data_IF_902442098344
#
_entry.id   IF_902442098344
#
_cell.length_a   1.000
_cell.length_b   1.000
_cell.length_c   1.000
_cell.angle_alpha   90.00
_cell.angle_beta   90.00
_cell.angle_gamma   90.00
#
_symmetry.space_group_name_H-M   'P 1'
#
loop_
_entity.id
_entity.type
_entity.pdbx_description
1 polymer ?
#
# COMPACT_ATOMS: atom_id res chain seq x y z
N UNK A 1 47.26 -63.74 -2.16
CA UNK A 1 46.46 -62.63 -2.55
C UNK A 1 45.19 -62.26 -3.35
N UNK A 2 44.69 -61.66 -3.29
CA UNK A 2 43.25 -61.07 -2.80
C UNK A 2 42.14 -61.52 -3.69
N UNK A 3 40.85 -62.20 -3.82
CA UNK A 3 39.64 -62.14 -4.31
C UNK A 3 38.46 -62.24 -3.26
N UNK A 4 37.29 -61.26 -2.84
CA UNK A 4 36.52 -60.92 -3.95
C UNK A 4 35.60 -62.00 -3.43
N UNK A 5 34.21 -61.60 -3.80
CA UNK A 5 33.01 -61.27 -3.81
C UNK A 5 31.53 -61.47 -2.57
N UNK A 6 30.81 -60.74 -2.47
CA UNK A 6 29.44 -60.92 -2.04
C UNK A 6 28.34 -60.86 -0.62
N UNK A 7 27.39 -60.24 -0.83
CA UNK A 7 26.91 -60.18 0.25
C UNK A 7 25.68 -61.15 0.28
N UNK A 8 25.24 -61.53 1.43
CA UNK A 8 23.39 -61.34 1.83
C UNK A 8 23.59 -62.04 3.47
N UNK A 9 23.03 -60.84 4.01
CA UNK A 9 21.75 -61.12 5.28
C UNK A 9 21.84 -62.41 6.32
N UNK A 10 20.96 -62.34 7.11
CA UNK A 10 20.40 -61.08 8.41
C UNK A 10 21.04 -61.49 9.97
N UNK A 11 20.69 -60.88 10.62
CA UNK A 11 20.11 -61.50 11.72
C UNK A 11 19.68 -60.30 12.88
N UNK A 12 18.05 -60.97 13.48
CA UNK A 12 17.68 -61.08 14.62
C UNK A 12 17.87 -59.41 15.39
N UNK A 13 16.96 -58.84 16.28
CA UNK A 13 16.53 -58.58 17.83
C UNK A 13 16.47 -59.58 18.84
N UNK A 14 17.12 -59.15 19.83
CA UNK A 14 16.09 -58.46 21.06
C UNK A 14 16.37 -57.51 22.13
N UNK A 15 15.58 -56.73 22.71
CA UNK A 15 15.17 -56.90 23.95
C UNK A 15 15.87 -55.72 24.89
N UNK A 16 15.31 -54.84 25.08
CA UNK A 16 14.62 -53.98 26.07
C UNK A 16 15.88 -53.26 26.89
N UNK A 17 15.59 -51.91 27.68
CA UNK A 17 15.89 -51.02 28.44
C UNK A 17 16.09 -49.62 27.95
N UNK A 18 15.13 -48.56 29.11
CA UNK A 18 14.37 -48.35 29.68
C UNK A 18 13.78 -46.90 29.58
N UNK A 19 12.53 -46.78 29.91
CA UNK A 19 11.65 -45.47 29.65
C UNK A 19 12.23 -44.47 30.15
N UNK A 20 12.72 -43.29 29.55
CA UNK A 20 12.52 -42.22 30.87
C UNK A 20 11.43 -41.06 30.30
N UNK A 21 10.41 -40.46 30.85
CA UNK A 21 9.63 -39.47 30.31
C UNK A 21 9.88 -38.31 30.04
N UNK A 22 9.49 -37.76 28.95
CA UNK A 22 9.41 -36.13 28.20
C UNK A 22 8.44 -36.27 27.86
N UNK A 23 7.27 -35.08 27.90
CA UNK A 23 6.25 -34.51 28.06
C UNK A 23 5.58 -34.34 26.47
N UNK A 24 4.26 -34.94 26.13
CA UNK A 24 4.03 -34.93 24.87
C UNK A 24 3.00 -32.94 25.36
N UNK A 25 3.66 -32.54 25.90
CA UNK A 25 2.92 -30.91 25.76
C UNK A 25 3.51 -30.09 24.61
N UNK A 26 4.77 -30.26 24.15
CA UNK A 26 5.51 -29.51 23.26
C UNK A 26 4.39 -28.68 21.85
N UNK A 27 3.94 -29.91 21.49
CA UNK A 27 3.52 -29.85 20.16
C UNK A 27 1.98 -29.09 19.89
N UNK A 28 1.41 -29.00 21.55
CA UNK A 28 0.21 -28.69 21.26
C UNK A 28 0.21 -26.98 21.88
N UNK A 29 0.92 -26.74 22.49
CA UNK A 29 1.90 -24.70 22.71
C UNK A 29 2.30 -23.56 21.68
N UNK A 30 3.08 -24.93 20.79
CA UNK A 30 3.75 -24.37 19.42
C UNK A 30 2.46 -24.09 18.52
N UNK A 31 1.51 -24.98 18.67
CA UNK A 31 0.23 -24.80 17.45
C UNK A 31 -0.56 -24.01 18.24
N UNK A 32 -0.74 -23.48 19.33
CA UNK A 32 -1.28 -22.37 19.82
C UNK A 32 -0.50 -21.18 19.83
N UNK A 33 0.73 -20.84 19.52
CA UNK A 33 1.68 -20.14 19.80
C UNK A 33 1.54 -19.57 17.70
N UNK A 34 1.27 -20.47 16.96
CA UNK A 34 0.89 -20.03 15.42
C UNK A 34 -0.16 -19.17 15.21
N UNK A 35 -1.46 -20.65 16.04
CA UNK A 35 -2.62 -20.14 15.43
C UNK A 35 -2.69 -19.13 16.36
N UNK A 36 -2.38 -17.99 17.22
CA UNK A 36 -2.66 -16.97 17.97
C UNK A 36 -1.71 -15.64 17.04
N UNK A 37 -0.60 -16.10 16.16
CA UNK A 37 -0.09 -15.36 15.70
C UNK A 37 -0.66 -15.34 13.80
N UNK A 38 -1.77 -15.93 13.26
CA UNK A 38 -2.57 -16.19 11.75
C UNK A 38 -3.21 -15.05 12.71
N UNK A 39 -4.04 -14.58 13.76
CA UNK A 39 -4.86 -13.45 14.14
C UNK A 39 -3.86 -11.80 13.97
N UNK A 40 -3.55 -11.58 12.95
CA UNK A 40 -3.23 -10.40 13.05
C UNK A 40 -4.87 -9.85 12.01
N UNK A 41 -5.52 -9.20 11.82
CA UNK A 41 -6.69 -8.89 11.44
C UNK A 41 -6.21 -7.68 10.02
N UNK A 42 -5.32 -8.62 8.80
CA UNK A 42 -5.69 -8.17 7.61
C UNK A 42 -6.67 -7.76 7.29
N UNK A 43 -7.56 -6.94 7.77
CA UNK A 43 -8.79 -6.28 7.61
C UNK A 43 -7.93 -5.38 6.67
N UNK A 44 -7.61 -5.97 5.23
CA UNK A 44 -8.22 -5.03 4.27
C UNK A 44 -8.54 -5.85 2.91
N UNK A 45 -9.54 -6.40 2.45
CA UNK A 45 -9.90 -7.25 1.34
C UNK A 45 -9.09 -5.93 0.61
N UNK A 46 -8.48 -6.61 -0.86
CA UNK A 46 -8.04 -5.34 -1.61
C UNK A 46 -9.01 -5.32 -2.32
N UNK A 47 -9.95 -5.74 -2.51
CA UNK A 47 -11.51 -5.56 -3.25
C UNK A 47 -12.59 -5.47 -2.69
N UNK A 48 -12.61 -4.73 -1.71
CA UNK A 48 -13.42 -3.95 -0.88
C UNK A 48 -13.44 -2.34 -1.05
N UNK A 49 -13.93 -1.66 -2.22
CA UNK A 49 -14.33 -0.57 -1.79
C UNK A 49 -15.08 -0.09 -1.09
N UNK A 50 -14.55 0.33 0.20
CA UNK A 50 -14.96 0.45 1.17
C UNK A 50 -15.66 1.89 0.96
N UNK A 51 -17.40 2.25 0.72
CA UNK A 51 -17.68 3.12 0.62
C UNK A 51 -17.50 3.89 2.46
N UNK A 52 -16.39 4.77 2.68
CA UNK A 52 -16.70 4.91 3.65
C UNK A 52 -16.57 6.72 3.84
N UNK A 53 -18.26 7.00 4.03
CA UNK A 53 -18.20 8.70 3.86
C UNK A 53 -17.36 9.57 4.67
N UNK A 54 -16.87 9.33 5.58
CA UNK A 54 -16.07 9.97 6.10
C UNK A 54 -14.64 10.38 5.51
N UNK A 55 -14.07 11.64 4.91
CA UNK A 55 -13.05 11.90 4.29
C UNK A 55 -12.39 12.07 5.51
N UNK A 56 -11.47 11.39 5.82
CA UNK A 56 -10.55 11.65 6.66
C UNK A 56 -9.28 12.27 6.00
N UNK A 57 -9.22 13.54 6.22
CA UNK A 57 -8.38 14.86 6.53
C UNK A 57 -7.04 14.28 6.76
N UNK A 58 -6.74 13.75 5.67
CA UNK A 58 -5.01 13.61 5.75
C UNK A 58 -4.28 15.06 6.28
N UNK A 59 -4.39 15.26 7.42
CA UNK A 59 -3.38 16.51 8.07
C UNK A 59 -2.90 17.84 7.51
N UNK A 60 -3.76 18.05 6.19
CA UNK A 60 -3.88 19.59 5.63
C UNK A 60 -5.45 20.30 6.40
N UNK A 61 -4.64 20.94 7.47
CA UNK A 61 -6.11 21.76 8.44
C UNK A 61 -7.27 22.19 7.47
N UNK A 62 -8.09 22.32 7.71
CA UNK A 62 -9.57 22.73 7.05
C UNK A 62 -9.45 23.98 6.06
N UNK A 63 -8.05 24.75 5.91
CA UNK A 63 -7.84 25.77 4.83
C UNK A 63 -8.12 25.51 3.51
N UNK A 64 -8.56 26.37 3.03
CA UNK A 64 -8.37 26.31 1.78
C UNK A 64 -7.31 26.29 0.93
N UNK A 65 -6.77 25.15 -0.07
CA UNK A 65 -5.74 25.31 -0.50
C UNK A 65 -5.65 26.11 -2.25
N UNK A 66 -4.91 26.74 -2.05
CA UNK A 66 -4.40 27.51 -3.42
C UNK A 66 -2.99 27.37 -4.04
N UNK A 67 -2.88 27.47 -5.21
CA UNK A 67 -1.30 26.88 -5.83
C UNK A 67 0.04 27.51 -5.06
N UNK A 68 -0.47 29.05 -4.97
CA UNK A 68 0.81 29.55 -4.29
C UNK A 68 1.10 28.99 -3.10
N UNK A 69 0.12 28.00 -1.90
CA UNK A 69 0.63 27.40 -1.05
C UNK A 69 1.57 26.36 -1.18
N UNK A 70 1.95 26.39 -2.49
CA UNK A 70 2.97 25.06 -2.77
C UNK A 70 4.04 25.54 -3.43
N UNK A 71 5.94 25.17 -3.16
CA UNK A 71 6.58 25.21 -3.55
C UNK A 71 7.00 24.02 -4.39
N UNK A 72 6.54 24.37 -6.15
CA UNK A 72 6.93 23.70 -7.24
C UNK A 72 8.29 22.91 -7.08
N UNK A 73 9.48 21.83 -6.98
CA UNK A 73 10.31 21.60 -6.74
C UNK A 73 10.60 20.99 -8.69
N UNK A 74 10.08 19.96 -9.03
CA UNK A 74 10.39 19.41 -9.97
C UNK A 74 9.19 18.64 -10.91
N UNK A 75 9.71 18.34 -12.12
CA UNK A 75 8.36 17.43 -12.66
C UNK A 75 8.70 16.67 -13.04
N UNK A 76 7.75 15.71 -12.49
CA UNK A 76 7.86 14.18 -12.04
C UNK A 76 7.35 13.38 -13.30
N UNK A 77 6.10 14.29 -14.27
CA UNK A 77 5.60 13.38 -15.41
C UNK A 77 4.85 14.81 -16.27
N UNK A 78 4.25 14.25 -17.43
CA UNK A 78 4.23 15.34 -18.72
C UNK A 78 3.25 14.54 -18.61
N UNK A 79 1.28 14.66 -18.96
CA UNK A 79 0.58 14.33 -19.68
C UNK A 79 -0.08 15.22 -21.05
N UNK A 80 -1.18 14.77 -21.78
CA UNK A 80 -1.59 15.47 -22.63
C UNK A 80 -2.11 16.72 -22.41
N UNK A 81 -2.40 16.99 -20.87
CA UNK A 81 -3.63 18.24 -20.05
C UNK A 81 -3.52 18.13 -19.29
N UNK A 82 -2.39 17.45 -18.25
CA UNK A 82 -2.03 17.74 -16.90
C UNK A 82 0.09 17.58 -17.12
N UNK A 83 0.22 17.99 -15.96
CA UNK A 83 1.80 18.10 -15.64
C UNK A 83 1.76 17.59 -14.09
N UNK A 84 2.47 16.70 -13.94
CA UNK A 84 2.88 16.34 -12.26
C UNK A 84 3.94 16.87 -11.61
N UNK A 85 3.66 17.83 -10.80
CA UNK A 85 5.14 18.21 -9.89
C UNK A 85 5.26 17.82 -8.51
N UNK A 86 7.08 17.21 -8.45
CA UNK A 86 6.81 17.52 -6.83
C UNK A 86 6.62 18.56 -6.09
N UNK A 87 5.90 18.65 -5.34
CA UNK A 87 5.70 19.72 -4.58
C UNK A 87 5.54 19.94 -2.90
N UNK A 88 6.16 21.25 -2.03
CA UNK A 88 6.44 20.90 -0.50
C UNK A 88 4.73 22.52 -0.32
N UNK A 89 4.57 22.31 0.71
CA UNK A 89 3.78 22.75 1.52
C UNK A 89 4.63 24.35 1.85
N UNK A 90 4.78 25.05 1.84
CA UNK A 90 5.31 26.66 2.64
C UNK A 90 5.46 26.30 3.80
N UNK A 91 3.85 26.27 4.37
CA UNK A 91 3.80 26.49 6.00
C UNK A 91 4.09 25.14 6.52
N UNK A 92 4.61 23.76 6.23
CA UNK A 92 4.72 22.82 6.44
C UNK A 92 5.86 22.42 7.32
N UNK A 93 5.52 22.01 8.83
CA UNK A 93 6.86 22.17 9.91
C UNK A 93 8.03 21.11 9.62
N UNK A 94 6.75 19.98 8.77
CA UNK A 94 8.14 18.89 8.25
C UNK A 94 8.41 19.31 6.41
N UNK A 95 10.00 19.64 6.21
CA UNK A 95 10.58 19.97 5.30
C UNK A 95 10.94 18.66 4.23
N UNK A 96 10.50 17.49 4.77
CA UNK A 96 10.80 16.17 3.50
C UNK A 96 9.85 15.66 3.64
N UNK A 97 8.55 16.34 3.71
CA UNK A 97 7.35 15.68 3.32
C UNK A 97 7.21 16.47 2.17
N UNK A 98 6.91 15.55 1.18
CA UNK A 98 6.46 16.15 -0.61
C UNK A 98 5.33 15.83 -1.13
N UNK A 99 5.17 16.47 -1.86
CA UNK A 99 3.50 15.53 -2.59
C UNK A 99 3.63 15.63 -3.84
N UNK A 100 3.15 15.16 -4.98
CA UNK A 100 2.67 14.81 -5.87
C UNK A 100 1.59 15.82 -6.19
N UNK A 101 1.39 17.32 -6.73
CA UNK A 101 0.63 18.10 -7.05
C UNK A 101 0.08 17.62 -8.94
N UNK A 102 -0.71 17.21 -9.07
CA UNK A 102 -1.25 16.85 -10.50
C UNK A 102 -2.05 18.48 -10.78
N UNK A 103 -1.79 18.70 -11.89
CA UNK A 103 -2.10 20.70 -12.54
C UNK A 103 -2.59 20.06 -13.86
N UNK A 104 -3.75 20.47 -14.04
CA UNK A 104 -5.15 20.26 -15.44
C UNK A 104 -5.44 21.29 -15.78
N UNK A 105 -4.71 21.84 -16.82
CA UNK A 105 -5.21 23.07 -17.96
C UNK A 105 -6.84 23.17 -17.93
N UNK A 106 -7.44 23.73 -17.41
CA UNK A 106 -8.90 23.67 -17.95
C UNK A 106 -9.49 23.44 -19.62
N UNK A 107 -8.51 24.87 -20.30
CA UNK A 107 -8.89 24.60 -21.67
C UNK A 107 -8.64 23.51 -22.70
N UNK A 108 -7.62 22.95 -22.22
CA UNK A 108 -6.94 21.58 -22.77
C UNK A 108 -8.05 20.56 -22.58
N UNK A 109 -8.41 20.31 -21.36
CA UNK A 109 -9.06 19.27 -20.93
C UNK A 109 -10.78 19.64 -21.27
N UNK A 110 -11.17 20.52 -21.72
CA UNK A 110 -12.31 20.94 -22.53
C UNK A 110 -12.16 20.66 -24.30
N UNK A 111 -10.75 21.42 -24.82
CA UNK A 111 -10.65 21.15 -26.05
C UNK A 111 -10.91 20.03 -26.33
N UNK A 112 -9.81 18.81 -25.49
CA UNK A 112 -9.76 17.52 -25.74
C UNK A 112 -11.02 16.34 -25.27
N UNK A 113 -12.01 17.10 -25.34
CA UNK A 113 -13.40 16.61 -24.58
C UNK A 113 -13.45 15.63 -23.11
N UNK A 114 -12.26 15.89 -22.49
CA UNK A 114 -11.46 14.92 -21.04
C UNK A 114 -12.43 15.12 -19.76
N UNK A 115 -13.31 15.95 -19.48
CA UNK A 115 -14.02 16.70 -18.83
C UNK A 115 -14.68 15.20 -17.53
N UNK A 116 -15.00 14.43 -18.80
CA UNK A 116 -15.82 13.04 -17.66
C UNK A 116 -14.54 12.30 -17.42
N UNK A 117 -13.31 11.97 -17.92
CA UNK A 117 -12.56 11.57 -17.78
C UNK A 117 -11.64 11.80 -16.21
N UNK A 118 -11.24 13.40 -15.96
CA UNK A 118 -11.24 14.39 -15.39
C UNK A 118 -11.88 13.61 -13.57
N UNK A 119 -13.41 14.08 -14.22
CA UNK A 119 -13.92 13.88 -13.09
C UNK A 119 -13.88 12.04 -12.12
N UNK A 120 -13.93 11.36 -13.24
CA UNK A 120 -14.05 9.92 -12.73
C UNK A 120 -12.89 9.21 -11.91
N UNK A 121 -11.80 10.41 -12.89
CA UNK A 121 -10.35 9.93 -12.08
C UNK A 121 -10.48 10.91 -10.60
N UNK A 122 -11.23 11.55 -10.09
CA UNK A 122 -11.11 12.75 -8.93
C UNK A 122 -12.19 11.48 -8.01
N UNK A 123 -13.31 11.03 -8.76
CA UNK A 123 -14.26 10.52 -7.79
C UNK A 123 -13.27 8.99 -7.14
N UNK A 124 -12.94 8.12 -8.38
CA UNK A 124 -11.90 6.81 -8.38
C UNK A 124 -11.02 7.21 -7.30
N UNK A 125 -10.21 8.01 -7.05
CA UNK A 125 -9.27 8.25 -5.91
C UNK A 125 -9.90 8.94 -4.77
N UNK A 126 -10.65 9.48 -4.93
CA UNK A 126 -11.95 9.77 -3.45
C UNK A 126 -12.07 8.78 -3.01
N UNK A 127 -12.83 7.86 -3.47
CA UNK A 127 -13.37 6.62 -3.05
C UNK A 127 -12.67 5.70 -2.21
N UNK A 128 -11.51 5.71 -2.92
CA UNK A 128 -10.11 4.79 -2.25
C UNK A 128 -9.45 5.70 -0.93
N UNK A 129 -9.39 5.17 -0.31
CA UNK A 129 -8.63 5.60 1.14
C UNK A 129 -7.55 4.79 1.60
N UNK A 130 -6.22 4.63 2.10
CA UNK A 130 -5.48 4.25 2.39
C UNK A 130 -5.31 2.88 2.07
N UNK A 131 -4.98 2.69 0.40
CA UNK A 131 -4.88 1.67 -0.09
C UNK A 131 -3.34 1.30 -0.76
N UNK A 132 -2.47 0.25 -0.51
CA UNK A 132 -0.99 -0.21 -0.66
C UNK A 132 -0.49 -0.03 -1.98
N UNK A 133 -1.71 0.10 -2.69
CA UNK A 133 -1.06 0.19 -4.24
C UNK A 133 -1.78 1.09 -4.47
N UNK A 134 -3.18 1.73 -4.38
CA UNK A 134 -3.58 2.86 -5.02
C UNK A 134 -2.82 4.36 -4.87
N UNK A 135 -2.86 5.22 -5.19
CA UNK A 135 -2.21 6.66 -4.94
C UNK A 135 -3.58 7.77 -3.94
N UNK A 136 -3.35 7.80 -2.61
CA UNK A 136 -4.06 8.50 -2.02
C UNK A 136 -4.34 9.90 -2.50
N UNK A 137 -5.63 10.37 -3.10
CA UNK A 137 -5.98 11.72 -3.47
C UNK A 137 -5.97 12.27 -1.84
N UNK A 138 -4.96 13.51 -1.46
CA UNK A 138 -5.57 14.36 0.04
C UNK A 138 -6.07 15.26 -0.84
N UNK A 139 -6.20 15.91 -1.57
CA UNK A 139 -7.14 17.36 -1.52
C UNK A 139 -7.15 17.67 -3.18
N UNK A 140 -8.45 18.26 -3.59
CA UNK A 140 -8.26 18.67 -5.17
C UNK A 140 -9.03 19.88 -4.92
N UNK A 141 -8.65 21.12 -5.74
CA UNK A 141 -9.03 22.10 -5.92
C UNK A 141 -9.15 23.22 -7.14
N UNK A 142 -9.24 24.22 -7.44
CA UNK A 142 -9.42 24.82 -8.73
C UNK A 142 -9.34 26.13 -8.50
N UNK A 143 -8.43 26.77 -9.67
CA UNK A 143 -8.76 28.72 -9.91
C UNK A 143 -9.50 28.64 -11.25
N UNK A 144 -9.27 29.95 -11.67
CA UNK A 144 -10.09 29.90 -13.14
C UNK A 144 -9.29 29.13 -14.09
N UNK A 145 -8.18 29.01 -14.01
CA UNK A 145 -7.59 28.11 -15.33
C UNK A 145 -7.06 26.87 -15.14
N UNK A 146 -7.00 26.35 -13.71
CA UNK A 146 -6.45 25.28 -14.19
C UNK A 146 -6.90 23.79 -12.53
N UNK A 147 -6.91 22.76 -13.12
CA UNK A 147 -7.81 22.18 -12.00
C UNK A 147 -6.49 21.31 -11.19
N UNK A 148 -6.76 21.03 -9.99
CA UNK A 148 -5.79 20.44 -8.81
C UNK A 148 -6.01 19.67 -8.21
N UNK A 149 -5.07 18.33 -8.33
CA UNK A 149 -5.01 17.32 -7.41
C UNK A 149 -4.23 17.20 -6.42
N UNK A 150 -3.81 16.68 -5.71
CA UNK A 150 -3.37 16.74 -4.64
C UNK A 150 -2.51 15.11 -3.83
#
# INVERSE_FOLDING_TARGET
MATGAVQHSPNEAPGTMVFSKVNGNLHHREKQLVESLRHSPRSSNPFLITERQDEKQLCISSRSLHVNDFVLVKTLGTGTFARVWLARLKDQKDKDKVYALKILRKADVIKLKQVEHVRNERKALAAVVDHPFITTLIASFSDEKCLYML
#
